data_IF_920026226474
#
_entry.id   IF_920026226474
#
_cell.length_a   1.000
_cell.length_b   1.000
_cell.length_c   1.000
_cell.angle_alpha   90.00
_cell.angle_beta   90.00
_cell.angle_gamma   90.00
#
_symmetry.space_group_name_H-M   'P 1'
#
loop_
_entity.id
_entity.type
_entity.pdbx_description
1 polymer ?
#
# COMPACT_ATOMS: atom_id res chain seq x y z
N UNK A 1 -29.15 -18.30 13.19
CA UNK A 1 -27.62 -18.35 13.81
C UNK A 1 -27.55 -16.41 13.85
N UNK A 2 -26.90 -15.85 15.04
CA UNK A 2 -26.91 -14.60 14.83
C UNK A 2 -25.90 -14.10 14.82
N UNK A 3 -25.20 -13.37 13.70
CA UNK A 3 -23.71 -12.73 13.80
C UNK A 3 -23.75 -12.06 14.80
N UNK A 4 -22.66 -12.02 15.84
CA UNK A 4 -22.38 -10.58 16.49
C UNK A 4 -21.92 -10.23 16.32
N UNK A 5 -21.64 -9.14 15.43
CA UNK A 5 -20.64 -8.00 15.81
C UNK A 5 -20.95 -6.85 16.85
N UNK A 6 -20.03 -7.17 17.40
CA UNK A 6 -19.76 -6.65 19.15
C UNK A 6 -19.40 -5.08 18.46
N UNK A 7 -20.27 -3.90 19.31
CA UNK A 7 -19.92 -2.65 18.93
C UNK A 7 -18.87 -2.45 19.23
N UNK A 8 -17.44 -1.97 18.14
CA UNK A 8 -16.48 -1.34 18.66
C UNK A 8 -16.95 0.00 18.88
N UNK A 9 -16.80 0.54 20.07
CA UNK A 9 -16.92 1.79 20.82
C UNK A 9 -15.41 2.78 20.98
N UNK A 10 -15.37 3.00 19.55
CA UNK A 10 -14.42 3.74 19.16
C UNK A 10 -14.77 5.19 18.72
N UNK A 11 -14.85 6.64 19.77
CA UNK A 11 -15.07 7.60 18.80
C UNK A 11 -14.29 8.20 17.76
N UNK A 12 -15.03 9.08 16.71
CA UNK A 12 -14.73 9.34 15.67
C UNK A 12 -13.39 10.59 16.65
N UNK A 13 -12.01 10.32 16.07
CA UNK A 13 -11.39 11.46 16.23
C UNK A 13 -11.69 12.31 14.94
N UNK A 14 -11.29 13.21 14.97
CA UNK A 14 -11.14 14.43 14.04
C UNK A 14 -10.24 14.21 13.06
N UNK A 15 -10.28 14.35 12.25
CA UNK A 15 -9.25 14.82 11.56
C UNK A 15 -8.11 15.97 11.38
N UNK A 16 -7.20 16.11 11.92
CA UNK A 16 -6.40 16.90 12.09
C UNK A 16 -5.34 17.37 10.74
N UNK A 17 -6.10 17.69 9.60
CA UNK A 17 -5.40 18.07 8.47
C UNK A 17 -4.27 19.09 8.42
N UNK A 18 -3.26 19.52 8.84
CA UNK A 18 -2.18 20.31 8.09
C UNK A 18 -0.66 20.34 8.22
N UNK A 19 -0.40 19.10 9.32
CA UNK A 19 1.20 19.11 9.51
C UNK A 19 1.75 18.01 8.62
N UNK A 20 0.69 17.33 8.35
CA UNK A 20 1.07 15.54 8.36
C UNK A 20 1.69 15.79 6.01
N UNK A 21 1.07 16.79 5.32
CA UNK A 21 1.25 17.29 4.78
C UNK A 21 2.90 17.53 4.19
N UNK A 22 3.58 17.85 5.40
CA UNK A 22 4.97 18.33 5.28
C UNK A 22 5.75 17.09 5.18
N UNK A 23 5.38 16.60 6.48
CA UNK A 23 6.46 15.17 6.91
C UNK A 23 6.36 14.31 5.67
N UNK A 24 5.36 14.00 4.75
CA UNK A 24 4.89 13.09 3.32
C UNK A 24 6.35 13.82 2.51
N UNK A 25 6.18 14.99 2.18
CA UNK A 25 7.20 15.96 1.37
C UNK A 25 8.28 15.52 1.36
N UNK A 26 8.76 15.74 2.81
CA UNK A 26 10.37 15.20 3.51
C UNK A 26 10.68 13.89 3.02
N UNK A 27 9.66 12.67 3.72
CA UNK A 27 9.71 11.70 3.58
C UNK A 27 10.07 10.98 1.74
N UNK A 28 9.15 11.54 0.88
CA UNK A 28 9.00 10.94 -0.42
C UNK A 28 10.15 11.78 -0.74
N UNK A 29 11.09 13.14 -0.54
CA UNK A 29 11.91 13.95 -0.60
C UNK A 29 13.56 12.89 -0.41
N UNK A 30 13.44 12.43 0.65
CA UNK A 30 15.06 11.59 0.97
C UNK A 30 14.53 10.07 0.92
N UNK A 31 13.73 9.58 0.04
CA UNK A 31 13.02 8.30 -0.38
C UNK A 31 13.79 8.85 -1.78
N UNK A 32 13.93 9.71 -2.71
CA UNK A 32 13.96 10.04 -3.89
C UNK A 32 15.71 9.97 -3.84
N UNK A 33 16.06 11.00 -2.83
CA UNK A 33 17.52 11.10 -2.90
C UNK A 33 18.64 10.14 -2.32
N UNK A 34 18.07 8.83 -2.18
CA UNK A 34 18.33 7.62 -2.00
C UNK A 34 18.45 6.43 -3.23
N UNK A 35 17.67 7.10 -4.08
CA UNK A 35 17.57 5.91 -5.47
C UNK A 35 18.55 6.06 -6.17
N UNK A 36 19.34 5.11 -6.72
CA UNK A 36 20.77 5.59 -7.89
C UNK A 36 19.72 5.51 -8.87
N UNK A 37 20.12 5.92 -9.76
CA UNK A 37 19.06 6.88 -11.09
C UNK A 37 19.37 5.68 -11.88
N UNK A 38 19.72 4.14 -11.87
CA UNK A 38 19.46 2.89 -12.38
C UNK A 38 17.91 2.47 -12.46
N UNK A 39 17.31 2.79 -11.65
CA UNK A 39 15.98 2.33 -10.57
C UNK A 39 14.81 3.17 -11.04
N UNK A 40 14.97 3.80 -12.06
CA UNK A 40 13.58 4.72 -12.71
C UNK A 40 12.69 3.82 -13.25
N UNK A 41 12.55 2.95 -12.77
CA UNK A 41 11.19 1.76 -12.98
C UNK A 41 10.06 2.10 -11.95
N UNK A 42 8.46 1.45 -12.31
CA UNK A 42 7.42 1.86 -11.54
C UNK A 42 7.67 0.33 -10.55
N UNK A 43 8.59 -0.41 -10.19
CA UNK A 43 8.94 -1.27 -9.24
C UNK A 43 10.22 -1.25 -8.51
N UNK A 44 11.18 -0.43 -9.27
CA UNK A 44 12.42 -0.27 -9.20
C UNK A 44 12.60 0.73 -7.71
N UNK A 45 12.05 1.48 -7.30
CA UNK A 45 11.40 2.39 -6.40
C UNK A 45 11.16 1.57 -5.21
N UNK A 46 9.82 0.86 -5.14
CA UNK A 46 9.19 -0.08 -3.75
C UNK A 46 10.55 -1.07 -3.75
N UNK A 47 10.71 -1.99 -5.12
CA UNK A 47 12.09 -3.34 -4.49
C UNK A 47 12.98 -2.52 -3.82
N UNK A 48 13.92 -1.36 -4.11
CA UNK A 48 14.67 -1.18 -3.62
C UNK A 48 14.33 -0.50 -1.74
N UNK A 49 13.40 0.09 -1.79
CA UNK A 49 12.74 0.20 -0.30
C UNK A 49 12.73 -1.38 0.53
N UNK A 50 12.01 -1.97 0.15
CA UNK A 50 12.20 -3.91 0.27
C UNK A 50 13.30 -4.04 1.01
N UNK A 51 14.44 -3.96 -0.12
CA UNK A 51 15.60 -4.44 0.06
C UNK A 51 16.55 -3.74 1.21
N UNK A 52 16.47 -2.40 1.05
CA UNK A 52 16.99 -2.00 2.27
C UNK A 52 16.45 -1.97 3.46
N UNK A 53 14.95 -2.20 3.79
CA UNK A 53 14.72 -2.39 5.06
C UNK A 53 14.38 -3.80 5.47
N UNK A 54 14.70 -4.75 4.22
CA UNK A 54 14.91 -6.56 4.52
C UNK A 54 13.70 -6.82 4.92
N UNK A 55 12.35 -6.43 4.21
CA UNK A 55 10.92 -6.71 4.29
C UNK A 55 10.62 -7.36 3.29
N UNK A 56 9.70 -8.69 3.27
CA UNK A 56 9.07 -9.95 2.95
C UNK A 56 7.75 -9.18 2.10
N UNK A 57 7.06 -8.79 1.24
CA UNK A 57 6.53 -8.11 0.49
C UNK A 57 5.36 -9.19 0.20
N UNK A 58 3.74 -8.46 0.23
CA UNK A 58 2.92 -9.28 -0.07
C UNK A 58 1.82 -8.36 -1.17
N UNK A 59 2.03 -9.07 -2.28
CA UNK A 59 2.51 -7.83 -3.73
C UNK A 59 0.76 -8.00 -3.91
N UNK A 60 0.13 -6.38 -3.76
CA UNK A 60 -0.93 -6.31 -4.57
C UNK A 60 -0.84 -5.66 -5.89
N UNK A 61 0.06 -6.21 -6.62
CA UNK A 61 0.52 -5.03 -8.20
C UNK A 61 -0.20 -6.33 -9.47
N UNK A 62 -0.39 -5.43 -10.05
CA UNK A 62 -0.20 -5.63 -11.87
C UNK A 62 0.75 -7.35 -11.87
N UNK A 63 0.01 -8.62 -12.69
CA UNK A 63 1.30 -9.85 -12.96
C UNK A 63 2.18 -8.85 -13.71
N UNK A 64 1.95 -8.20 -14.30
CA UNK A 64 3.49 -7.60 -15.14
C UNK A 64 4.72 -6.79 -14.50
N UNK A 65 4.42 -6.16 -13.42
CA UNK A 65 4.95 -5.22 -12.49
C UNK A 65 6.10 -6.64 -11.78
N UNK A 66 5.45 -8.26 -11.51
CA UNK A 66 5.87 -8.86 -10.62
C UNK A 66 6.99 -9.51 -10.59
N UNK A 67 7.40 -9.30 -11.91
CA UNK A 67 8.68 -9.70 -12.52
C UNK A 67 10.05 -8.68 -11.84
N UNK A 68 9.41 -7.27 -11.78
CA UNK A 68 10.28 -6.12 -10.93
C UNK A 68 10.56 -6.89 -9.65
N UNK A 69 9.81 -7.56 -8.91
CA UNK A 69 10.18 -7.86 -7.56
C UNK A 69 10.43 -9.48 -7.26
N UNK A 70 11.18 -9.98 -8.68
CA UNK A 70 11.77 -11.24 -8.84
C UNK A 70 12.99 -11.59 -8.14
N UNK A 71 13.33 -12.63 -7.08
CA UNK A 71 14.27 -13.10 -6.20
C UNK A 71 13.89 -12.10 -4.40
N UNK A 72 12.80 -11.56 -4.65
CA UNK A 72 12.69 -11.01 -3.22
C UNK A 72 11.80 -12.40 -2.36
N UNK A 73 12.15 -12.49 -1.32
CA UNK A 73 11.33 -13.54 -0.57
C UNK A 73 9.51 -12.79 0.36
N UNK A 74 8.90 -13.76 -0.21
CA UNK A 74 7.54 -13.30 -0.49
C UNK A 74 6.77 -14.31 0.56
N UNK A 75 7.30 -15.16 1.21
CA UNK A 75 6.94 -15.48 2.74
C UNK A 75 6.88 -14.91 4.07
N UNK A 76 5.45 -15.32 4.47
CA UNK A 76 5.44 -14.64 5.55
C UNK A 76 5.17 -13.04 6.00
N UNK A 77 4.86 -12.46 5.09
CA UNK A 77 4.52 -11.15 4.32
C UNK A 77 4.98 -10.17 5.77
N UNK A 78 5.89 -9.11 5.40
CA UNK A 78 5.71 -7.88 7.08
C UNK A 78 5.47 -6.59 6.12
N UNK A 79 5.39 -6.95 5.07
CA UNK A 79 5.22 -5.42 4.50
C UNK A 79 3.88 -5.53 3.16
N UNK A 80 3.24 -4.73 2.66
CA UNK A 80 1.96 -4.81 2.03
C UNK A 80 2.31 -3.71 0.92
N UNK A 81 2.38 -4.30 -0.60
CA UNK A 81 3.10 -3.43 -1.81
C UNK A 81 1.63 -3.35 -2.49
N UNK A 82 0.88 -2.04 -2.78
CA UNK A 82 -0.74 -1.79 -3.47
C UNK A 82 -0.34 -1.10 -4.58
N UNK A 83 0.22 -1.86 -5.80
CA UNK A 83 -0.14 -0.83 -7.23
C UNK A 83 -1.11 -1.26 -7.58
N UNK A 84 -1.95 -0.81 -8.98
CA UNK A 84 -3.26 -1.15 -9.35
C UNK A 84 -3.21 -2.59 -10.00
N UNK A 85 -4.12 -3.66 -9.30
CA UNK A 85 -4.42 -4.76 -9.65
C UNK A 85 -5.40 -4.81 -9.42
N UNK A 86 -6.43 -4.87 -10.38
CA UNK A 86 -7.69 -4.57 -10.24
C UNK A 86 -8.56 -5.91 -9.83
N UNK A 87 -7.81 -7.36 -10.19
CA UNK A 87 -7.87 -8.81 -10.28
C UNK A 87 -7.50 -9.39 -8.72
N UNK A 88 -6.24 -8.52 -8.13
CA UNK A 88 -6.04 -8.89 -6.47
C UNK A 88 -7.11 -8.31 -5.85
N UNK A 89 -7.92 -7.02 -5.82
CA UNK A 89 -8.39 -6.32 -5.26
C UNK A 89 -9.94 -6.91 -4.69
N UNK A 90 -9.88 -8.26 -4.12
CA UNK A 90 -10.97 -9.31 -3.76
C UNK A 90 -10.76 -9.27 -2.17
N UNK A 91 -12.06 -9.42 -1.56
CA UNK A 91 -12.13 -9.33 -0.09
C UNK A 91 -11.11 -10.40 0.87
N UNK A 92 -10.89 -11.83 0.57
CA UNK A 92 -10.07 -12.41 1.02
C UNK A 92 -8.19 -12.17 0.82
N UNK A 93 -8.08 -11.44 -0.41
CA UNK A 93 -6.77 -10.84 -0.22
C UNK A 93 -6.57 -9.77 0.35
N UNK A 94 -7.52 -8.84 0.25
CA UNK A 94 -7.89 -7.65 1.33
C UNK A 94 -7.31 -7.96 2.83
N UNK A 95 -8.10 -9.17 3.40
CA UNK A 95 -7.97 -10.05 4.50
C UNK A 95 -6.61 -10.44 4.87
N UNK A 96 -6.08 -10.82 3.77
CA UNK A 96 -4.50 -10.76 4.11
C UNK A 96 -3.12 -10.03 3.84
N UNK A 97 -3.75 -9.41 3.42
CA UNK A 97 -2.96 -7.63 3.27
C UNK A 97 -3.06 -6.73 5.16
N UNK A 98 -4.79 -6.75 5.14
CA UNK A 98 -4.85 -6.67 6.53
C UNK A 98 -4.15 -7.27 7.86
N UNK A 99 -4.17 -8.44 7.69
CA UNK A 99 -3.76 -9.31 9.16
C UNK A 99 -2.24 -9.04 8.77
N UNK A 100 -0.88 -8.77 7.90
CA UNK A 100 0.06 -8.40 7.45
C UNK A 100 0.26 -7.34 8.36
N UNK A 101 -0.56 -5.77 8.29
CA UNK A 101 -0.62 -5.31 8.49
C UNK A 101 -0.79 -4.93 10.57
N UNK A 102 -1.98 -5.82 10.49
CA UNK A 102 -2.05 -5.61 12.14
C UNK A 102 -0.63 -6.29 12.71
N UNK A 103 0.12 -7.31 12.39
CA UNK A 103 1.65 -7.84 12.48
C UNK A 103 2.64 -6.99 12.42
N UNK A 104 2.19 -5.86 12.45
CA UNK A 104 3.33 -4.41 12.23
C UNK A 104 3.76 -4.76 11.08
N UNK A 105 3.21 -5.28 9.80
CA UNK A 105 3.95 -4.66 9.08
C UNK A 105 3.84 -3.60 8.00
N UNK A 106 4.37 -3.65 6.85
CA UNK A 106 4.68 -1.57 6.47
C UNK A 106 3.23 -1.91 5.49
N UNK A 107 2.89 -0.72 5.20
CA UNK A 107 1.68 -0.53 3.93
C UNK A 107 3.06 0.60 2.80
N UNK A 108 2.64 -0.13 1.39
CA UNK A 108 3.58 0.49 0.76
C UNK A 108 2.71 0.93 -0.25
N UNK A 109 2.41 2.16 -0.78
CA UNK A 109 1.76 2.38 -2.25
C UNK A 109 1.99 2.98 -3.18
N UNK A 110 2.38 2.03 -4.53
CA UNK A 110 2.84 3.04 -5.39
C UNK A 110 2.42 4.28 -5.51
N UNK A 111 0.83 4.20 -6.31
CA UNK A 111 0.35 5.45 -6.34
C UNK A 111 -0.91 5.42 -5.36
N UNK A 112 -1.92 6.06 -5.32
CA UNK A 112 -3.14 6.46 -4.76
C UNK A 112 -3.78 7.00 -5.21
N UNK A 113 -4.07 6.66 -6.83
CA UNK A 113 -5.20 7.92 -7.67
C UNK A 113 -6.59 7.19 -7.01
N UNK A 114 -7.95 8.59 -6.96
CA UNK A 114 -8.89 8.07 -6.70
C UNK A 114 -9.62 7.08 -7.88
N UNK A 115 -9.43 7.49 -8.61
CA UNK A 115 -10.08 6.97 -10.33
C UNK A 115 -9.05 6.99 -11.25
N UNK A 116 -9.40 6.16 -12.28
CA UNK A 116 -9.18 6.24 -13.74
C UNK A 116 -9.99 6.43 -14.59
N UNK A 117 -10.10 7.23 -16.13
CA UNK A 117 -10.62 6.69 -16.85
C UNK A 117 -10.75 5.42 -17.90
N UNK A 118 -11.66 4.77 -18.21
CA UNK A 118 -11.00 3.79 -19.31
C UNK A 118 -12.73 4.12 -20.03
N UNK A 119 -12.89 3.27 -21.34
CA UNK A 119 -13.63 3.24 -22.72
C UNK A 119 -14.91 3.39 -22.50
N UNK A 120 -15.39 2.68 -20.84
CA UNK A 120 -17.01 2.58 -20.41
C UNK A 120 -17.53 3.25 -19.55
N UNK A 121 -16.23 3.86 -18.12
CA UNK A 121 -16.33 5.10 -17.93
C UNK A 121 -15.36 5.28 -16.23
N UNK A 122 -15.40 5.64 -15.75
CA UNK A 122 -14.93 5.58 -14.71
C UNK A 122 -14.57 4.49 -13.88
N UNK A 123 -13.07 3.99 -13.81
CA UNK A 123 -12.87 2.77 -12.46
C UNK A 123 -12.25 3.59 -11.26
N UNK A 124 -12.18 2.17 -10.29
CA UNK A 124 -11.30 2.79 -9.01
C UNK A 124 -10.28 2.70 -9.55
N UNK A 125 -9.31 3.41 -8.65
CA UNK A 125 -7.62 3.15 -8.41
C UNK A 125 -7.57 2.67 -7.45
N UNK A 126 -6.31 2.41 -6.86
CA UNK A 126 -5.51 1.56 -5.54
C UNK A 126 -6.08 2.65 -4.67
N UNK A 127 -6.42 4.10 -4.77
CA UNK A 127 -6.03 4.70 -3.51
C UNK A 127 -7.47 4.59 -2.40
N UNK A 128 -8.58 4.10 -3.08
CA UNK A 128 -9.45 3.44 -1.84
C UNK A 128 -9.00 2.00 -1.33
N UNK A 129 -8.49 1.33 -1.58
CA UNK A 129 -8.20 0.16 -1.69
C UNK A 129 -6.52 0.24 -0.27
N UNK A 130 -5.72 1.17 -0.97
CA UNK A 130 -4.63 1.80 0.52
C UNK A 130 -5.56 2.70 1.62
N UNK A 131 -6.61 3.41 1.46
CA UNK A 131 -7.40 4.11 2.39
C UNK A 131 -7.86 3.03 3.25
N UNK A 132 -8.59 1.60 2.44
CA UNK A 132 -9.36 0.92 3.34
C UNK A 132 -8.01 0.21 4.59
N UNK A 133 -6.85 -0.48 3.68
CA UNK A 133 -5.85 -0.56 4.39
C UNK A 133 -5.35 0.23 5.31
N UNK A 134 -5.10 1.44 5.16
CA UNK A 134 -4.63 2.40 6.10
C UNK A 134 -5.78 2.37 7.19
N UNK A 135 -6.94 2.42 7.08
CA UNK A 135 -8.04 2.44 8.01
C UNK A 135 -8.19 1.37 8.96
N UNK A 136 -8.17 0.34 8.25
CA UNK A 136 -7.99 -0.87 9.10
C UNK A 136 -6.95 -1.24 10.06
N UNK A 137 -5.75 -1.08 9.30
CA UNK A 137 -4.95 -1.50 9.93
C UNK A 137 -4.48 -0.56 11.11
N UNK A 138 -4.75 0.71 11.03
CA UNK A 138 -4.49 1.81 11.98
C UNK A 138 -2.72 2.37 11.39
N UNK A 139 -2.20 2.19 10.29
CA UNK A 139 -1.09 2.47 9.61
C UNK A 139 -1.20 3.66 8.36
N UNK A 140 -0.10 4.43 8.05
CA UNK A 140 -0.05 4.96 7.46
C UNK A 140 0.57 4.79 6.53
N UNK A 141 0.38 4.48 4.91
CA UNK A 141 0.99 4.22 3.85
C UNK A 141 2.38 5.33 3.47
N UNK A 142 3.02 4.27 2.90
CA UNK A 142 4.47 5.20 2.23
C UNK A 142 4.07 5.33 1.01
N UNK A 143 4.00 6.72 0.20
CA UNK A 143 3.56 6.52 -1.00
C UNK A 143 4.88 6.93 -1.50
N UNK A 144 5.01 6.31 -2.87
CA UNK A 144 5.69 6.31 -3.86
C UNK A 144 5.94 7.25 -4.57
N UNK A 145 5.12 7.48 -5.48
CA UNK A 145 4.36 8.05 -6.54
C UNK A 145 3.22 8.82 -6.51
#
# INVERSE_FOLDING_TARGET
>A
MPTKYSRCSHRPQRYQHHEEVLTRFVQIKQLHAVIKPEHVTAGGIPRSLLQQRNLRPLLLVDPSLQEEFDGLDCANPNAVVVGLAPDQFHYSKLNEAFRALLDGGSLIALHEPRYFAAKDGLYLGPGPFVKALEFSGGVEAIIIG
#
